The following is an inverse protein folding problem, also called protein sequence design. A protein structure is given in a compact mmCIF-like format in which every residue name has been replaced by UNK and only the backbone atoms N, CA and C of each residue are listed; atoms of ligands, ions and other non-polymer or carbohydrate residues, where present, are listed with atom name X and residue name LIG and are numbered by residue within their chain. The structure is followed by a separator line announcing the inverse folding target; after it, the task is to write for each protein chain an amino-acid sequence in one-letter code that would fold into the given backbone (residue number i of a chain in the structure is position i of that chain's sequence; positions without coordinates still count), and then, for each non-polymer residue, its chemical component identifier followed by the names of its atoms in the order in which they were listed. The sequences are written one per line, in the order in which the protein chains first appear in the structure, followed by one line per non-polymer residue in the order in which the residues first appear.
data_IF_790606579465
#
_entry.id   IF_790606579465
#
_cell.length_a   1.000
_cell.length_b   1.000
_cell.length_c   1.000
_cell.angle_alpha   90.00
_cell.angle_beta   90.00
_cell.angle_gamma   90.00
#
_symmetry.space_group_name_H-M   'P 1'
#
loop_
_entity.id
_entity.type
_entity.pdbx_description
1 polymer ?
#
# COMPACT_ATOMS: atom_id res chain seq x y z
N UNK A 1 -0.34 -16.03 -21.52
CA UNK A 1 0.40 -15.53 -20.38
C UNK A 1 2.01 -16.09 -20.59
N UNK A 2 1.96 -17.36 -19.55
CA UNK A 2 3.37 -18.56 -19.41
C UNK A 2 4.25 -18.17 -20.82
N UNK A 3 3.95 -18.88 -21.67
CA UNK A 3 4.87 -18.64 -23.01
C UNK A 3 5.07 -17.30 -23.08
N UNK A 4 5.08 -16.39 -23.27
CA UNK A 4 5.40 -14.80 -22.99
C UNK A 4 6.71 -14.82 -22.21
N UNK A 5 6.66 -15.85 -20.75
CA UNK A 5 7.70 -15.55 -19.89
C UNK A 5 8.93 -16.19 -20.00
N UNK A 6 8.73 -17.24 -20.68
CA UNK A 6 9.84 -18.09 -22.03
C UNK A 6 10.49 -17.00 -23.07
N UNK A 7 10.20 -15.96 -23.63
CA UNK A 7 10.39 -15.11 -24.50
C UNK A 7 11.75 -14.52 -23.62
N UNK A 8 12.66 -13.13 -24.53
CA UNK A 8 13.07 -12.59 -24.00
C UNK A 8 12.12 -11.06 -24.12
N UNK A 9 11.52 -10.88 -23.06
CA UNK A 9 10.86 -9.69 -22.65
C UNK A 9 11.28 -8.71 -22.01
N UNK A 10 11.19 -7.11 -22.11
CA UNK A 10 11.88 -6.45 -21.05
C UNK A 10 11.28 -6.64 -19.72
N UNK A 11 11.97 -6.20 -18.34
CA UNK A 11 11.59 -6.75 -16.82
C UNK A 11 10.51 -5.77 -16.68
N UNK A 12 9.98 -5.03 -17.33
CA UNK A 12 8.54 -4.10 -16.79
C UNK A 12 7.29 -5.42 -17.28
N UNK A 13 6.82 -5.66 -18.73
CA UNK A 13 6.60 -6.77 -19.23
C UNK A 13 6.60 -7.88 -18.18
N UNK A 14 7.79 -8.55 -18.48
CA UNK A 14 7.86 -9.89 -17.40
C UNK A 14 6.98 -9.53 -15.66
N UNK A 15 7.71 -8.28 -14.70
CA UNK A 15 7.05 -8.30 -13.72
C UNK A 15 5.44 -8.35 -13.75
N UNK A 16 5.24 -7.49 -14.93
CA UNK A 16 3.40 -7.32 -15.24
C UNK A 16 2.83 -8.52 -15.54
N UNK A 17 3.12 -9.37 -16.23
CA UNK A 17 2.89 -11.05 -16.50
C UNK A 17 2.79 -11.83 -15.33
N UNK A 18 3.60 -11.34 -14.65
CA UNK A 18 3.82 -12.27 -13.53
C UNK A 18 2.90 -11.53 -12.29
N UNK A 19 2.89 -10.78 -11.90
CA UNK A 19 2.00 -10.30 -11.34
C UNK A 19 0.58 -10.68 -11.67
N UNK A 20 0.05 -10.76 -13.26
CA UNK A 20 -1.12 -11.20 -14.05
C UNK A 20 -1.43 -12.57 -13.62
N UNK A 21 -0.50 -13.73 -13.61
CA UNK A 21 -0.48 -14.61 -13.46
C UNK A 21 -0.74 -15.16 -12.05
N UNK A 22 -0.23 -14.69 -11.51
CA UNK A 22 -0.54 -14.93 -9.53
C UNK A 22 -1.75 -14.28 -9.31
N UNK A 23 -2.52 -13.44 -9.87
CA UNK A 23 -3.94 -13.25 -9.76
C UNK A 23 -4.49 -13.97 -10.27
N UNK A 24 -4.17 -14.17 -11.58
CA UNK A 24 -5.29 -15.60 -11.85
C UNK A 24 -5.44 -16.85 -11.62
N UNK A 25 -3.88 -17.52 -10.99
CA UNK A 25 -4.01 -18.74 -10.64
C UNK A 25 -3.84 -18.22 -8.84
N UNK A 26 -4.30 -17.77 -8.10
CA UNK A 26 -5.36 -17.23 -7.21
C UNK A 26 -6.77 -17.31 -7.50
N UNK A 27 -7.06 -16.61 -8.34
CA UNK A 27 -8.56 -16.69 -8.57
C UNK A 27 -9.17 -18.21 -9.33
N UNK A 28 -8.45 -18.92 -9.61
CA UNK A 28 -8.90 -20.44 -10.56
C UNK A 28 -8.48 -21.34 -9.20
N UNK A 29 -8.15 -20.71 -8.18
CA UNK A 29 -7.42 -21.59 -6.89
C UNK A 29 -6.50 -22.56 -7.13
N UNK A 30 -5.74 -22.52 -8.44
CA UNK A 30 -4.48 -23.36 -8.59
C UNK A 30 -3.00 -22.63 -8.27
N UNK A 31 -2.89 -23.23 -6.37
CA UNK A 31 -2.27 -22.81 -5.97
C UNK A 31 -0.72 -23.23 -6.40
N UNK A 32 -0.87 -24.71 -6.56
CA UNK A 32 0.21 -25.18 -7.10
C UNK A 32 1.12 -24.16 -7.97
N UNK A 33 0.36 -23.69 -8.97
CA UNK A 33 1.18 -22.93 -9.95
C UNK A 33 1.53 -21.65 -9.82
N UNK A 34 0.43 -21.42 -8.83
CA UNK A 34 0.51 -19.83 -8.09
C UNK A 34 2.73 -19.78 -6.75
N UNK A 35 3.01 -21.09 -6.09
CA UNK A 35 3.69 -21.25 -5.62
C UNK A 35 4.62 -21.79 -6.73
N UNK A 36 4.94 -22.37 -7.43
CA UNK A 36 5.89 -22.60 -8.39
C UNK A 36 6.09 -21.92 -9.07
N UNK A 37 5.38 -20.59 -9.49
CA UNK A 37 5.71 -19.04 -10.34
C UNK A 37 6.42 -18.15 -8.91
N UNK A 38 6.39 -18.34 -8.12
CA UNK A 38 6.51 -17.36 -7.00
C UNK A 38 7.74 -17.86 -6.84
N UNK A 39 8.44 -19.17 -6.42
CA UNK A 39 9.24 -19.86 -6.12
C UNK A 39 10.42 -19.99 -7.32
N UNK A 40 10.12 -19.74 -8.35
CA UNK A 40 11.13 -19.58 -9.64
C UNK A 40 11.34 -17.77 -9.59
N UNK A 41 11.23 -16.64 -8.91
CA UNK A 41 11.36 -15.35 -8.79
C UNK A 41 13.00 -15.20 -7.57
N UNK A 42 12.91 -14.26 -7.89
CA UNK A 42 14.54 -14.03 -7.09
C UNK A 42 14.29 -13.87 -5.85
N UNK A 43 14.84 -14.17 -4.60
CA UNK A 43 14.32 -13.75 -2.91
C UNK A 43 14.58 -12.11 -3.16
N UNK A 44 14.08 -11.86 -1.88
CA UNK A 44 14.10 -10.42 -1.72
C UNK A 44 15.51 -9.94 -1.80
N UNK A 45 16.63 -11.04 -0.81
CA UNK A 45 18.07 -10.32 -0.34
C UNK A 45 18.93 -10.40 -1.75
N UNK A 46 18.46 -10.50 -2.57
CA UNK A 46 19.15 -10.71 -3.78
C UNK A 46 18.10 -9.85 -5.48
N UNK A 47 16.95 -8.91 -4.99
CA UNK A 47 15.88 -8.68 -5.72
C UNK A 47 17.11 -7.38 -6.34
N UNK A 48 16.83 -7.37 -7.45
CA UNK A 48 17.43 -6.20 -8.76
C UNK A 48 17.45 -4.66 -7.57
N UNK A 49 16.40 -4.48 -6.25
CA UNK A 49 16.27 -3.17 -6.25
C UNK A 49 17.35 -3.62 -4.78
N UNK A 50 17.39 -4.27 -4.16
CA UNK A 50 18.75 -4.92 -3.39
C UNK A 50 19.89 -4.52 -3.87
N UNK A 51 20.05 -5.67 -4.82
CA UNK A 51 21.36 -5.35 -5.46
C UNK A 51 22.00 -4.16 -5.87
N UNK A 52 20.96 -3.32 -7.29
CA UNK A 52 21.63 -1.78 -7.16
C UNK A 52 21.56 -1.19 -6.31
N UNK A 53 21.11 -0.85 -4.94
CA UNK A 53 21.60 -0.02 -3.49
C UNK A 53 22.74 -0.21 -2.93
N UNK A 54 22.99 -1.52 -3.11
CA UNK A 54 24.29 -2.20 -2.09
C UNK A 54 25.66 -1.59 -3.44
N UNK A 55 25.45 -2.25 -4.86
CA UNK A 55 26.69 -2.35 -5.53
C UNK A 55 26.89 -1.18 -5.86
N UNK A 56 26.46 0.17 -6.41
CA UNK A 56 26.50 1.52 -6.79
C UNK A 56 27.09 2.43 -6.34
N UNK A 57 27.76 2.69 -6.43
CA UNK A 57 28.99 3.69 -5.97
C UNK A 57 28.77 5.15 -6.16
N UNK A 58 28.17 5.20 -7.47
CA UNK A 58 28.46 6.58 -8.63
C UNK A 58 26.91 8.03 -7.90
N UNK A 59 27.02 8.25 -8.49
CA UNK A 59 25.46 9.83 -8.54
C UNK A 59 24.34 8.89 -8.69
N UNK A 60 24.54 7.36 -9.66
CA UNK A 60 22.83 7.05 -9.12
C UNK A 60 22.92 6.17 -8.29
N UNK A 61 23.50 5.96 -7.04
CA UNK A 61 23.40 5.25 -5.91
C UNK A 61 22.33 6.10 -5.10
N UNK A 62 23.04 7.05 -4.64
CA UNK A 62 21.13 7.80 -4.02
C UNK A 62 19.93 7.66 -4.59
N UNK A 63 19.81 7.63 -5.67
CA UNK A 63 18.81 7.20 -6.49
C UNK A 63 18.21 5.86 -6.02
N UNK A 64 18.89 4.66 -6.45
CA UNK A 64 18.79 3.12 -6.13
C UNK A 64 18.53 2.58 -4.74
N UNK A 65 19.38 3.58 -3.82
CA UNK A 65 18.40 3.35 -2.35
C UNK A 65 17.40 4.19 -2.09
N UNK A 66 17.24 5.50 -2.51
CA UNK A 66 15.73 5.69 -2.57
C UNK A 66 14.93 4.91 -3.44
N UNK A 67 14.76 4.86 -4.59
CA UNK A 67 14.33 3.64 -4.78
C UNK A 67 13.75 2.00 -4.01
N UNK A 68 14.82 1.74 -3.80
CA UNK A 68 15.02 0.53 -2.95
C UNK A 68 14.43 0.53 -1.65
N UNK A 69 14.65 1.68 -0.91
CA UNK A 69 13.25 2.13 0.13
C UNK A 69 12.02 2.37 0.28
N UNK A 70 11.36 3.07 -1.15
CA UNK A 70 10.17 2.96 -1.37
C UNK A 70 9.69 1.39 -1.77
N UNK A 71 10.61 0.75 -2.38
CA UNK A 71 10.18 -0.62 -2.99
C UNK A 71 9.97 -1.50 -1.87
N UNK A 72 10.85 -1.40 -0.87
CA UNK A 72 10.67 -2.64 0.13
C UNK A 72 9.69 -1.80 0.89
N UNK A 73 9.38 -0.78 1.31
CA UNK A 73 8.70 -0.60 2.32
C UNK A 73 7.20 -0.95 2.18
N UNK A 74 6.94 -0.81 0.50
CA UNK A 74 5.47 -0.78 -0.45
C UNK A 74 5.10 -2.61 0.49
N UNK A 75 6.45 -3.16 -0.37
CA UNK A 75 6.01 -4.60 0.08
C UNK A 75 5.76 -5.22 1.07
N UNK A 76 6.76 -4.64 2.52
CA UNK A 76 6.58 -4.96 3.98
C UNK A 76 4.79 -4.54 4.31
N UNK A 77 4.42 -2.99 3.70
CA UNK A 77 3.25 -2.82 4.13
C UNK A 77 1.87 -4.04 3.45
N UNK A 78 2.04 -4.13 2.30
CA UNK A 78 1.47 -5.47 1.72
C UNK A 78 1.59 -6.74 2.34
N UNK A 79 2.79 -7.07 2.98
CA UNK A 79 2.65 -8.34 3.89
C UNK A 79 1.82 -8.55 5.06
N UNK A 80 2.67 -7.38 5.33
CA UNK A 80 2.30 -7.23 7.30
C UNK A 80 0.52 -6.93 7.15
N UNK A 81 0.17 -5.92 6.22
CA UNK A 81 -1.23 -5.80 6.47
C UNK A 81 -2.27 -7.12 6.36
N UNK A 82 -1.74 -7.48 4.93
CA UNK A 82 -2.32 -9.01 5.01
C UNK A 82 -2.47 -10.09 5.93
N UNK A 83 -0.88 -10.08 6.84
CA UNK A 83 -0.87 -11.19 7.51
C UNK A 83 -1.68 -10.52 8.74
N UNK A 84 -1.77 -9.29 9.16
CA UNK A 84 -3.06 -8.64 10.25
C UNK A 84 -4.33 -8.96 9.89
N UNK A 85 -4.62 -8.80 8.94
CA UNK A 85 -5.99 -9.19 8.61
C UNK A 85 -6.48 -10.12 8.65
N UNK A 86 -5.93 -11.18 8.10
CA UNK A 86 -6.39 -12.46 7.25
C UNK A 86 -6.70 -13.37 9.08
N UNK A 87 -5.33 -12.46 9.76
CA UNK A 87 -5.41 -13.66 11.08
C UNK A 87 -6.40 -13.17 12.10
N UNK A 88 -7.60 -13.42 12.41
CA UNK A 88 -8.70 -13.15 13.34
C UNK A 88 -8.21 -12.77 14.84
N UNK A 89 -7.02 -13.27 15.22
CA UNK A 89 -6.41 -12.81 16.40
C UNK A 89 -5.55 -11.77 16.68
N UNK A 90 -5.05 -10.97 15.60
CA UNK A 90 -4.60 -9.93 14.97
C UNK A 90 -5.56 -8.68 14.41
N UNK A 91 -6.61 -9.19 14.03
CA UNK A 91 -7.24 -8.23 13.05
C UNK A 91 -8.41 -7.70 14.40
N UNK A 92 -8.25 -8.39 15.65
CA UNK A 92 -9.47 -7.71 16.52
C UNK A 92 -8.48 -8.07 17.85
N UNK A 93 -7.16 -7.16 17.67
CA UNK A 93 -5.99 -7.32 18.89
C UNK A 93 -5.80 -5.72 18.47
N UNK A 94 -5.58 -5.20 19.78
CA UNK A 94 -4.23 -4.27 19.70
C UNK A 94 -2.58 -4.52 19.58
N UNK A 95 -2.18 -5.52 19.45
CA UNK A 95 -1.09 -6.24 18.87
C UNK A 95 -1.30 -5.89 17.09
N UNK A 96 -2.38 -6.51 16.60
CA UNK A 96 -2.29 -6.17 15.39
C UNK A 96 -2.47 -4.31 14.89
N UNK A 97 -3.60 -3.92 15.81
CA UNK A 97 -3.34 -2.38 15.45
C UNK A 97 -1.77 -1.28 15.22
N UNK A 98 -1.45 -1.91 16.62
CA UNK A 98 0.32 -1.36 16.78
C UNK A 98 1.08 -1.69 15.73
N UNK A 99 1.36 -2.90 15.04
CA UNK A 99 1.77 -3.56 13.71
C UNK A 99 1.68 -3.07 12.83
N UNK A 100 0.32 -2.38 12.75
CA UNK A 100 -0.30 -1.39 11.30
C UNK A 100 0.02 0.02 11.87
N UNK A 101 0.44 0.61 12.60
CA UNK A 101 0.93 1.65 12.86
C UNK A 101 2.21 1.88 13.28
N UNK A 102 3.29 0.93 13.24
CA UNK A 102 4.24 1.17 13.06
C UNK A 102 4.75 1.09 11.61
N UNK A 103 4.02 0.27 10.66
CA UNK A 103 4.21 0.55 9.46
C UNK A 103 3.57 1.99 8.98
N UNK A 104 2.52 2.30 9.39
CA UNK A 104 2.44 4.41 9.52
C UNK A 104 3.71 5.01 10.09
N UNK A 105 4.14 4.70 10.93
CA UNK A 105 5.65 5.25 11.44
C UNK A 105 6.53 5.53 10.59
N UNK A 106 6.74 4.16 10.07
CA UNK A 106 7.75 4.22 8.99
C UNK A 106 7.93 5.35 7.64
N UNK A 107 6.47 4.84 7.05
CA UNK A 107 6.28 5.99 6.22
C UNK A 107 6.34 7.39 6.50
N UNK A 108 5.82 7.86 7.62
CA UNK A 108 5.98 8.91 8.07
C UNK A 108 7.58 9.38 8.40
N UNK A 109 8.36 8.41 8.94
CA UNK A 109 9.83 8.81 8.99
C UNK A 109 10.21 8.78 7.60
N UNK A 110 9.89 8.30 6.91
CA UNK A 110 10.89 7.85 5.68
C UNK A 110 10.43 9.35 4.81
N UNK A 111 9.32 9.73 4.80
CA UNK A 111 8.54 10.91 4.14
C UNK A 111 8.06 11.98 5.62
N UNK A 112 9.23 12.38 5.75
CA UNK A 112 8.78 13.48 7.07
C UNK A 112 8.07 14.75 6.48
N UNK A 113 8.58 15.04 5.54
CA UNK A 113 7.99 16.21 4.78
C UNK A 113 6.48 16.16 4.31
N UNK A 114 5.55 15.33 4.76
CA UNK A 114 4.24 15.38 4.16
C UNK A 114 4.26 14.70 2.89
N UNK A 115 5.28 14.64 2.02
CA UNK A 115 5.02 14.52 0.79
C UNK A 115 4.75 13.05 0.33
N UNK A 116 3.78 12.20 0.41
CA UNK A 116 3.79 11.35 0.32
C UNK A 116 3.06 10.11 -1.09
N UNK A 117 3.19 11.69 -2.31
CA UNK A 117 2.87 11.04 -3.91
C UNK A 117 2.20 10.32 -3.64
N UNK A 118 2.41 9.01 -4.36
CA UNK A 118 1.16 8.02 -4.80
C UNK A 118 1.14 7.21 -3.39
N UNK A 119 2.57 7.15 -2.70
CA UNK A 119 1.78 6.39 -1.02
C UNK A 119 0.43 6.94 -0.17
N UNK A 120 0.66 8.06 -0.32
CA UNK A 120 -1.21 8.31 -0.03
C UNK A 120 -2.04 7.21 0.11
N UNK A 121 -1.96 6.62 -1.42
CA UNK A 121 -2.92 5.13 -1.37
C UNK A 121 -2.27 4.28 0.11
N UNK A 122 -1.51 3.96 -0.04
CA UNK A 122 -0.96 2.96 1.42
C UNK A 122 -1.56 3.44 2.57
N UNK A 123 -1.02 4.95 2.73
CA UNK A 123 -1.25 5.50 3.72
C UNK A 123 -2.92 5.39 4.00
N UNK A 124 -4.01 5.84 2.81
CA UNK A 124 -5.35 5.83 3.28
C UNK A 124 -5.49 3.96 3.98
N UNK A 125 -5.08 3.30 2.91
CA UNK A 125 -4.78 1.54 2.99
C UNK A 125 -4.87 1.11 4.36
N UNK A 126 -3.91 1.65 4.67
CA UNK A 126 -3.40 1.22 6.37
C UNK A 126 -4.27 1.98 7.71
N UNK A 127 -4.71 3.46 7.40
CA UNK A 127 -6.04 3.41 8.09
C UNK A 127 -7.31 3.33 8.12
N UNK A 128 -7.61 2.84 6.90
CA UNK A 128 -9.12 2.00 6.87
C UNK A 128 -8.75 0.66 7.77
N UNK A 129 -7.61 0.09 7.53
CA UNK A 129 -7.33 -1.17 8.36
C UNK A 129 -7.44 -0.98 10.15
N UNK A 130 -7.13 0.24 10.04
CA UNK A 130 -6.65 1.00 11.61
C UNK A 130 -7.94 1.30 12.19
N UNK A 131 -8.80 1.87 11.50
CA UNK A 131 -10.47 1.99 11.47
C UNK A 131 -11.23 1.15 11.68
N UNK A 132 -11.02 0.09 11.25
CA UNK A 132 -11.31 -1.50 11.11
C UNK A 132 -11.35 -2.60 12.45
N UNK A 133 -10.28 -2.23 12.66
CA UNK A 133 -9.95 -3.13 14.22
C UNK A 133 -10.12 -2.44 15.43
N UNK A 134 -9.73 -0.72 15.21
CA UNK A 134 -10.26 0.00 16.63
C UNK A 134 -11.54 -0.14 17.05
N UNK A 135 -12.77 -0.37 15.82
CA UNK A 135 -13.94 -0.95 15.75
C UNK A 135 -14.07 -2.29 16.75
N UNK A 136 -13.49 -2.98 16.35
CA UNK A 136 -13.12 -4.28 17.14
C UNK A 136 -13.06 -4.71 18.29
N UNK A 137 -12.49 -3.35 18.81
CA UNK A 137 -11.82 -2.84 19.80
C UNK A 137 -12.32 -2.21 20.87
N UNK A 138 -13.96 -2.06 20.02
CA UNK A 138 -15.21 -0.75 21.22
C UNK A 138 -14.53 0.57 21.34
N UNK A 139 -13.43 0.82 20.47
CA UNK A 139 -13.06 2.03 20.26
C UNK A 139 -13.62 3.23 19.37
N UNK A 140 -14.81 3.40 19.18
CA UNK A 140 -15.38 4.04 18.15
C UNK A 140 -14.30 5.83 17.84
N UNK A 141 -13.58 6.25 18.96
CA UNK A 141 -13.01 7.52 18.70
C UNK A 141 -11.82 7.03 18.01
N UNK A 142 -11.01 6.32 18.40
CA UNK A 142 -10.31 6.23 17.60
C UNK A 142 -10.46 5.69 15.84
N UNK A 143 -11.69 4.67 16.22
CA UNK A 143 -11.92 4.06 14.77
C UNK A 143 -11.92 5.43 14.10
N UNK A 144 -13.20 6.42 14.36
CA UNK A 144 -13.09 7.19 12.97
C UNK A 144 -12.28 8.08 12.82
N UNK A 145 -10.86 8.95 13.93
CA UNK A 145 -10.16 9.79 13.90
C UNK A 145 -9.15 8.92 12.49
N UNK A 146 -9.50 7.39 12.50
CA UNK A 146 -8.05 7.07 11.31
C UNK A 146 -9.15 6.91 10.47
N UNK A 147 -9.97 6.91 10.11
CA UNK A 147 -11.26 6.82 9.00
C UNK A 147 -11.22 8.34 8.55
N UNK A 148 -11.35 9.40 9.11
CA UNK A 148 -11.08 11.03 8.56
C UNK A 148 -9.74 11.19 7.87
N UNK A 149 -8.56 10.28 8.90
CA UNK A 149 -6.95 10.52 8.33
C UNK A 149 -7.10 9.23 6.80
N UNK A 150 -7.58 8.55 7.13
CA UNK A 150 -7.46 7.69 5.72
C UNK A 150 -8.31 8.55 4.60
N UNK A 151 -9.76 8.98 4.48
CA UNK A 151 -10.48 10.15 3.55
C UNK A 151 -9.40 11.33 3.41
N UNK A 152 -8.32 11.96 3.91
CA UNK A 152 -7.34 13.10 4.28
C UNK A 152 -6.27 12.13 2.66
N UNK A 153 -5.63 11.03 3.18
CA UNK A 153 -4.74 10.71 2.15
C UNK A 153 -5.56 10.36 0.85
N UNK A 154 -6.90 10.02 0.92
CA UNK A 154 -7.39 9.39 -0.47
C UNK A 154 -7.46 10.81 -1.46
N UNK A 155 -7.74 11.88 -0.75
CA UNK A 155 -7.81 13.55 -1.29
C UNK A 155 -6.48 13.87 -1.71
N UNK A 156 -5.71 13.62 -0.75
CA UNK A 156 -3.92 13.80 -1.83
C UNK A 156 -3.44 13.21 -2.74
N UNK A 157 -4.31 11.69 -2.57
CA UNK A 157 -3.99 11.19 -3.37
C UNK A 157 -3.97 11.32 -5.10
N UNK A 158 -5.51 11.60 -4.87
CA UNK A 158 -6.41 11.71 -6.19
C UNK A 158 -5.77 13.37 -6.79
N UNK A 159 -4.57 14.12 -6.12
CA UNK A 159 -4.08 14.84 -6.72
C UNK A 159 -2.83 14.44 -7.34
N UNK A 160 -2.55 13.37 -6.85
CA UNK A 160 -1.31 13.23 -7.13
C UNK A 160 -1.18 12.63 -9.00
N UNK A 161 -0.46 13.92 -9.56
CA UNK A 161 -0.61 13.35 -11.30
C UNK A 161 0.74 12.48 -11.74
N UNK A 162 0.60 11.57 -12.09
CA UNK A 162 2.15 10.92 -12.66
C UNK A 162 2.89 10.73 -11.56
N UNK A 163 4.04 10.33 -11.69
CA UNK A 163 5.34 10.08 -11.04
C UNK A 163 5.65 11.10 -10.32
N UNK A 164 4.82 11.43 -8.94
CA UNK A 164 5.08 12.46 -7.87
C UNK A 164 7.17 12.54 -7.84
N UNK A 165 7.66 13.49 -7.54
CA UNK A 165 8.83 13.73 -7.46
C UNK A 165 8.87 14.00 -5.92
N UNK A 166 9.62 12.69 -5.07
CA UNK A 166 9.76 12.87 -3.71
C UNK A 166 10.52 13.85 -3.73
N UNK A 167 10.71 14.36 -1.78
CA UNK A 167 11.41 15.36 -1.66
C UNK A 167 12.02 15.26 -0.36
N UNK A 168 11.52 14.21 0.45
CA UNK A 168 12.34 13.95 1.57
C UNK A 168 13.81 13.10 1.13
N UNK A 169 14.61 13.94 2.31
CA UNK A 169 15.66 13.11 2.14
C UNK A 169 16.44 12.47 2.06
N UNK A 170 15.83 11.03 2.46
CA UNK A 170 16.24 9.76 2.11
C UNK A 170 15.56 8.96 0.57
N UNK A 171 14.88 10.07 -0.21
CA UNK A 171 13.86 9.25 -1.24
C UNK A 171 13.98 10.23 -1.99
N UNK A 172 14.64 11.82 -2.43
CA UNK A 172 14.46 12.88 -3.19
C UNK A 172 15.08 12.77 -4.19
N UNK A 173 16.17 11.68 -4.48
CA UNK A 173 16.54 11.09 -5.90
C UNK A 173 15.81 10.12 -6.45
N UNK A 174 14.83 9.42 -6.10
CA UNK A 174 14.26 8.27 -6.49
C UNK A 174 13.23 8.84 -7.77
N UNK A 175 13.45 8.26 -8.80
CA UNK A 175 12.98 8.58 -9.76
C UNK A 175 11.91 7.33 -10.84
N UNK A 176 12.40 5.92 -10.55
CA UNK A 176 11.87 4.96 -11.10
C UNK A 176 11.00 3.91 -10.06
N UNK A 177 9.95 4.72 -9.96
CA UNK A 177 8.93 3.49 -8.51
C UNK A 177 7.60 3.71 -8.90
N UNK A 178 7.21 2.19 -9.12
CA UNK A 178 5.88 2.10 -9.52
C UNK A 178 5.45 1.12 -8.92
N UNK A 179 4.49 1.09 -7.40
CA UNK A 179 4.08 0.25 -6.56
C UNK A 179 2.48 -0.66 -7.00
N UNK A 180 2.33 -1.78 -6.59
CA UNK A 180 1.04 -2.32 -7.34
C UNK A 180 0.20 -1.14 -6.08
N UNK A 181 -0.62 -0.39 -6.70
CA UNK A 181 -1.47 0.28 -5.84
C UNK A 181 -3.05 -0.56 -6.02
N UNK A 182 -3.66 -0.22 -5.46
CA UNK A 182 -5.27 -0.64 -4.76
C UNK A 182 -5.60 0.35 -5.21
N UNK A 183 -6.66 0.47 -6.15
CA UNK A 183 -7.49 1.46 -7.14
C UNK A 183 -8.79 1.97 -6.06
N UNK A 184 -8.80 2.43 -5.03
CA UNK A 184 -9.50 2.68 -3.88
C UNK A 184 -10.66 3.64 -4.62
N UNK A 185 -12.41 3.22 -4.43
CA UNK A 185 -13.18 3.74 -4.98
C UNK A 185 -14.40 4.01 -4.06
N UNK A 186 -15.17 4.79 -4.03
CA UNK A 186 -16.18 5.19 -3.54
C UNK A 186 -16.93 4.40 -2.38
N UNK A 187 -16.87 3.02 -2.93
CA UNK A 187 -18.10 1.85 -2.52
C UNK A 187 -16.85 1.04 -1.13
N UNK A 188 -15.73 1.43 -1.19
CA UNK A 188 -14.85 0.89 -0.53
C UNK A 188 -15.07 1.62 1.20
N UNK A 189 -15.22 2.75 0.97
CA UNK A 189 -15.32 3.86 2.38
C UNK A 189 -16.91 3.93 2.29
N UNK A 190 -17.68 3.54 1.82
CA UNK A 190 -19.26 3.65 1.87
C UNK A 190 -19.67 2.13 2.98
N UNK A 191 -18.81 1.22 2.07
CA UNK A 191 -18.72 -0.20 3.01
C UNK A 191 -18.16 -0.53 4.50
N UNK A 192 -17.09 0.85 4.68
CA UNK A 192 -16.62 0.59 5.72
C UNK A 192 -17.16 1.27 6.79
N UNK A 193 -17.67 2.59 6.20
CA UNK A 193 -19.16 3.46 6.63
C UNK A 193 -20.16 2.33 7.55
N UNK A 194 -20.79 1.65 7.01
CA UNK A 194 -21.61 0.49 7.79
C UNK A 194 -21.17 0.09 9.06
N UNK A 195 -20.02 0.00 9.40
CA UNK A 195 -19.82 -0.80 10.71
C UNK A 195 -19.73 0.26 11.86
N UNK A 196 -20.00 1.69 11.72
CA UNK A 196 -20.10 3.21 12.36
C UNK A 196 -21.34 3.58 12.56
N UNK A 197 -21.71 4.05 13.96
CA UNK A 197 -23.34 4.70 14.34
C UNK A 197 -23.53 5.39 13.12
N UNK A 198 -24.77 5.61 12.58
CA UNK A 198 -25.56 6.26 11.74
C UNK A 198 -25.02 7.95 12.15
N UNK A 199 -24.98 8.30 13.04
CA UNK A 199 -24.80 9.53 13.02
C UNK A 199 -23.21 9.84 12.23
N UNK A 200 -22.21 9.03 12.97
CA UNK A 200 -21.09 9.54 12.71
C UNK A 200 -20.80 9.57 11.40
N UNK A 201 -21.61 8.00 10.41
CA UNK A 201 -21.87 8.29 8.60
C UNK A 201 -22.31 9.13 8.15
N UNK A 202 -23.07 9.54 8.89
CA UNK A 202 -24.17 11.06 8.35
C UNK A 202 -23.22 12.24 8.38
N UNK A 203 -22.23 12.27 9.78
CA UNK A 203 -21.32 13.17 9.73
C UNK A 203 -20.57 13.30 8.96
N UNK A 204 -20.05 12.51 8.37
CA UNK A 204 -19.02 12.23 7.35
C UNK A 204 -19.23 12.51 6.17
N UNK A 205 -20.39 12.02 5.69
CA UNK A 205 -21.43 12.09 4.36
C UNK A 205 -21.57 13.60 4.10
N UNK A 206 -21.92 14.07 4.91
CA UNK A 206 -22.05 16.08 5.15
C UNK A 206 -20.92 17.08 4.81
N UNK A 207 -20.08 16.03 5.68
CA UNK A 207 -18.57 16.98 5.96
C UNK A 207 -18.39 17.30 4.39
N UNK A 208 -18.24 19.04 4.22
CA UNK A 208 -17.58 19.60 2.65
C UNK A 208 -16.24 19.10 2.52
N UNK A 209 -15.77 18.42 3.43
CA UNK A 209 -13.64 18.42 2.74
C UNK A 209 -13.99 16.80 2.43
N UNK A 210 -14.83 16.59 2.58
CA UNK A 210 -14.88 14.56 1.72
C UNK A 210 -16.40 14.86 0.79
N UNK A 211 -16.70 15.84 0.44
CA UNK A 211 -18.22 15.87 -0.80
C UNK A 211 -17.36 15.47 -2.08
N UNK A 212 -16.11 15.89 -2.70
CA UNK A 212 -15.68 14.93 -3.43
C UNK A 212 -15.62 13.22 -3.69
N UNK A 213 -15.37 12.52 -2.37
CA UNK A 213 -15.97 11.44 -2.29
C UNK A 213 -16.75 10.70 -2.69
N UNK A 214 -18.07 11.28 -2.38
CA UNK A 214 -19.36 11.00 -1.95
C UNK A 214 -20.28 11.42 -3.17
N UNK A 215 -19.98 12.74 -3.39
CA UNK A 215 -20.83 13.19 -4.47
C UNK A 215 -21.29 12.17 -5.35
N UNK A 216 -22.39 11.67 -6.06
CA UNK A 216 -22.93 11.26 -7.44
C UNK A 216 -22.44 12.00 -8.65
#
# INVERSE_FOLDING_TARGET
MEEILKKEVDDDCRTSVIFSLMWLYSWMGNQENAERTALSQSPICVSREVLLADTTKDEKSEQYRGEAILALMHELYKVLRTTVMIKHSLSHSQTGLDALLAVVQLYERILNDGNCGIFHNDMCMLYLYCSSIAIHLNDSERALNYYETALDHFLEWKQVQGISRFTAPLVDKAKNFRPSIVLLNREWFEEHMQSFPAECADAIRNNPKYAAIFAQ
#
